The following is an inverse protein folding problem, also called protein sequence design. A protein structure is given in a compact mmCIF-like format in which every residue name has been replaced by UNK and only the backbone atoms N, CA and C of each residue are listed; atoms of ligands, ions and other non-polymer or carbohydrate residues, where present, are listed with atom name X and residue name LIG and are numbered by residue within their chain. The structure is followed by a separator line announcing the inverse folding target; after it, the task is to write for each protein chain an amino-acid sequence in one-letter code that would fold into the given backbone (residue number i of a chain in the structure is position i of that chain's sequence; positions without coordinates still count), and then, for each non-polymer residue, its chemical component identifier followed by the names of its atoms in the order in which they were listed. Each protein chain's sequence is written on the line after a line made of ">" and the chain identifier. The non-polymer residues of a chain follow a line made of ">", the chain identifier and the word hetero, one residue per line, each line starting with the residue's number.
data_IF_265895275801
#
_entry.id   IF_265895275801
#
_cell.length_a   1.000
_cell.length_b   1.000
_cell.length_c   1.000
_cell.angle_alpha   90.00
_cell.angle_beta   90.00
_cell.angle_gamma   90.00
#
_symmetry.space_group_name_H-M   'P 1'
#
loop_
_entity.id
_entity.type
_entity.pdbx_description
1 polymer ?
#
# COMPACT_ATOMS: atom_id res chain seq x y z
N UNK A 1 2.74 36.72 -6.72
CA UNK A 1 2.18 35.43 -7.69
C UNK A 1 1.84 34.27 -7.39
N UNK A 2 0.73 33.82 -6.79
CA UNK A 2 -0.03 32.69 -5.96
C UNK A 2 0.43 31.61 -6.58
N UNK A 3 1.30 31.20 -7.40
CA UNK A 3 0.76 29.34 -7.43
C UNK A 3 0.23 28.36 -6.80
N UNK A 4 -0.97 28.42 -7.05
CA UNK A 4 -1.74 27.25 -6.76
C UNK A 4 -1.65 25.91 -7.46
N UNK A 5 -0.54 25.15 -7.13
CA UNK A 5 -0.43 23.56 -7.59
C UNK A 5 -1.69 23.17 -7.05
N UNK A 6 -2.77 22.81 -8.05
CA UNK A 6 -3.66 21.94 -7.70
C UNK A 6 -3.64 20.82 -7.92
N UNK A 7 -2.89 19.74 -6.85
CA UNK A 7 -2.38 18.36 -7.24
C UNK A 7 -4.07 17.70 -7.34
N UNK A 8 -4.43 17.51 -8.68
CA UNK A 8 -5.75 16.63 -8.90
C UNK A 8 -5.07 15.17 -8.35
N UNK A 9 -5.96 14.94 -7.02
CA UNK A 9 -5.91 13.75 -7.10
C UNK A 9 -6.13 12.36 -8.44
N UNK A 10 -5.45 11.72 -8.29
CA UNK A 10 -5.36 11.00 -9.81
C UNK A 10 -6.35 9.79 -9.89
N UNK A 11 -7.73 9.76 -8.67
CA UNK A 11 -8.47 8.85 -9.18
C UNK A 11 -9.66 8.84 -10.01
N UNK A 12 -9.05 9.83 -11.01
CA UNK A 12 -9.89 9.95 -12.03
C UNK A 12 -9.72 9.62 -13.78
N UNK A 13 -8.23 10.28 -13.80
CA UNK A 13 -7.15 10.01 -14.91
C UNK A 13 -6.08 9.43 -14.70
N UNK A 14 -5.89 7.73 -14.77
CA UNK A 14 -4.64 7.18 -14.50
C UNK A 14 -3.69 7.92 -15.80
N UNK A 15 -2.62 7.91 -15.81
CA UNK A 15 -1.40 7.82 -16.74
C UNK A 15 -1.98 6.83 -18.08
N UNK A 16 -1.91 7.29 -19.23
CA UNK A 16 -1.34 6.00 -20.68
C UNK A 16 -0.86 5.39 -20.03
N UNK A 17 -1.66 3.77 -20.30
CA UNK A 17 -1.35 2.27 -19.96
C UNK A 17 -1.59 1.87 -18.57
N UNK A 18 -2.30 2.74 -17.71
CA UNK A 18 -2.79 2.15 -16.29
C UNK A 18 -4.22 2.47 -16.35
N UNK A 19 -4.82 1.57 -15.54
CA UNK A 19 -5.89 1.43 -15.30
C UNK A 19 -6.45 1.82 -13.63
N UNK A 20 -7.24 3.03 -13.06
CA UNK A 20 -7.53 3.32 -11.88
C UNK A 20 -8.33 2.01 -11.40
N UNK A 21 -7.45 1.66 -10.39
CA UNK A 21 -7.46 0.96 -9.15
C UNK A 21 -8.99 1.43 -8.18
N UNK A 22 -9.14 2.27 -7.87
CA UNK A 22 -10.16 3.21 -7.22
C UNK A 22 -10.85 4.37 -7.85
N UNK A 23 -11.89 3.92 -7.63
CA UNK A 23 -12.99 5.02 -8.54
C UNK A 23 -13.13 6.45 -8.14
N UNK A 24 -12.46 6.51 -7.03
CA UNK A 24 -12.93 7.70 -6.61
C UNK A 24 -14.32 8.02 -5.62
N UNK A 25 -15.11 7.17 -5.50
CA UNK A 25 -16.28 7.24 -4.97
C UNK A 25 -16.68 6.04 -3.59
N UNK A 26 -16.43 5.24 -3.67
CA UNK A 26 -16.35 4.06 -2.60
C UNK A 26 -15.56 2.52 -3.03
N UNK A 27 -15.69 1.85 -2.27
CA UNK A 27 -15.37 0.26 -2.13
C UNK A 27 -15.51 -0.56 -3.26
N UNK A 28 -16.34 -0.38 -4.37
CA UNK A 28 -16.76 -1.57 -5.31
C UNK A 28 -14.71 -2.16 -5.89
N UNK A 29 -14.98 -2.91 -6.25
CA UNK A 29 -13.73 -3.79 -6.56
C UNK A 29 -13.07 -4.12 -5.23
N UNK A 30 -12.85 -3.90 -4.45
CA UNK A 30 -12.42 -4.34 -2.95
C UNK A 30 -12.90 -4.98 -2.28
N UNK A 31 -12.12 -5.80 -1.33
CA UNK A 31 -12.76 -6.69 -0.34
C UNK A 31 -11.41 -6.87 0.93
N UNK A 32 -11.67 -7.14 1.97
CA UNK A 32 -11.04 -7.06 3.27
C UNK A 32 -10.13 -8.18 3.32
N UNK A 33 -8.79 -8.67 3.63
CA UNK A 33 -8.10 -9.05 3.88
C UNK A 33 -6.94 -9.36 5.02
N UNK A 34 -6.60 -10.20 5.84
CA UNK A 34 -5.14 -9.88 7.20
C UNK A 34 -4.00 -10.33 5.94
N UNK A 35 -3.10 -10.37 6.53
CA UNK A 35 -1.75 -11.18 6.21
C UNK A 35 -2.01 -12.86 6.49
N UNK A 36 -2.25 -12.97 5.44
CA UNK A 36 -2.18 -14.59 5.15
C UNK A 36 -2.14 -15.02 3.92
N UNK A 37 -1.34 -16.44 3.38
CA UNK A 37 -0.91 -16.78 2.78
C UNK A 37 -2.34 -16.93 1.43
N UNK A 38 -2.09 -16.48 0.19
CA UNK A 38 -3.08 -16.44 -1.01
C UNK A 38 -3.53 -17.71 -0.92
N UNK A 39 -2.75 -19.18 -0.94
CA UNK A 39 -3.22 -20.44 -1.01
C UNK A 39 -4.50 -20.91 -0.51
N UNK A 40 -4.43 -19.90 0.40
CA UNK A 40 -5.63 -20.59 1.83
C UNK A 40 -7.12 -20.00 1.33
N UNK A 41 -7.40 -18.90 0.58
CA UNK A 41 -8.26 -18.53 0.32
C UNK A 41 -8.64 -18.40 -1.32
N UNK A 42 -7.38 -19.10 -2.15
CA UNK A 42 -7.30 -18.94 -3.84
C UNK A 42 -7.99 -20.60 -3.95
N UNK A 43 -7.70 -21.40 -2.79
CA UNK A 43 -8.55 -22.41 -3.01
C UNK A 43 -10.05 -23.19 -2.56
N UNK A 44 -10.35 -22.08 -1.86
CA UNK A 44 -11.43 -22.20 -0.68
C UNK A 44 -12.68 -22.84 -2.01
N UNK A 45 -13.46 -23.84 -1.67
CA UNK A 45 -14.88 -23.87 -3.08
C UNK A 45 -15.38 -22.41 -2.60
N UNK A 46 -16.44 -22.14 -3.68
CA UNK A 46 -16.44 -20.46 -3.78
C UNK A 46 -17.89 -20.33 -2.73
N UNK A 47 -18.84 -21.44 -2.14
CA UNK A 47 -19.62 -20.71 -0.91
C UNK A 47 -18.85 -20.37 0.32
N UNK A 48 -17.45 -21.37 0.46
CA UNK A 48 -16.84 -20.90 1.76
C UNK A 48 -16.20 -19.72 0.93
N UNK A 49 -15.43 -19.16 0.17
CA UNK A 49 -15.03 -18.23 -0.55
C UNK A 49 -16.41 -17.02 -0.67
N UNK A 50 -17.35 -16.46 -1.14
CA UNK A 50 -18.46 -16.07 -0.46
C UNK A 50 -18.47 -15.49 1.02
N UNK A 51 -18.90 -16.41 1.79
CA UNK A 51 -18.99 -16.05 3.26
C UNK A 51 -18.02 -15.32 3.54
N UNK A 52 -16.50 -15.71 2.98
CA UNK A 52 -15.15 -14.89 3.77
C UNK A 52 -15.23 -13.47 2.91
N UNK A 53 -16.16 -13.23 1.94
CA UNK A 53 -15.91 -11.92 0.86
C UNK A 53 -16.74 -11.40 1.64
N UNK A 54 -18.52 -11.36 1.89
CA UNK A 54 -19.52 -11.08 2.74
C UNK A 54 -18.95 -11.03 3.92
N UNK A 55 -18.34 -11.48 4.91
CA UNK A 55 -18.08 -10.96 6.29
C UNK A 55 -16.89 -10.16 6.42
N UNK A 56 -15.93 -9.95 5.42
CA UNK A 56 -14.95 -8.88 5.02
C UNK A 56 -15.74 -7.65 4.68
N UNK A 57 -16.56 -7.44 3.66
CA UNK A 57 -17.23 -6.05 3.35
C UNK A 57 -17.70 -5.11 4.53
N UNK A 58 -18.17 -6.18 5.61
CA UNK A 58 -18.89 -5.65 7.20
C UNK A 58 -17.83 -5.13 7.68
N UNK A 59 -16.26 -5.51 7.58
CA UNK A 59 -15.45 -5.05 8.48
C UNK A 59 -14.76 -3.57 7.73
N UNK A 60 -14.34 -3.55 6.05
CA UNK A 60 -13.93 -2.47 5.65
C UNK A 60 -15.03 -1.44 5.21
N UNK A 61 -16.40 -1.64 4.96
CA UNK A 61 -16.96 -0.67 5.33
C UNK A 61 -17.64 0.01 6.65
N UNK A 62 -16.73 -0.34 7.81
CA UNK A 62 -16.87 -0.23 9.31
C UNK A 62 -15.67 0.70 9.53
N UNK A 63 -14.21 0.50 8.26
CA UNK A 63 -13.21 1.08 9.04
C UNK A 63 -12.53 2.20 7.81
N UNK A 64 -13.00 1.70 6.73
CA UNK A 64 -12.55 2.33 5.30
C UNK A 64 -14.16 3.45 4.83
N UNK A 65 -13.23 4.75 4.40
CA UNK A 65 -14.41 5.59 3.96
C UNK A 65 -13.63 6.39 2.85
N UNK A 66 -14.57 6.72 1.94
CA UNK A 66 -14.12 7.89 1.23
C UNK A 66 -14.60 9.40 0.96
N UNK A 67 -13.57 10.12 1.00
CA UNK A 67 -14.00 11.63 1.30
C UNK A 67 -13.08 11.95 0.24
N UNK A 68 -14.03 12.82 -0.61
CA UNK A 68 -13.66 14.04 -1.69
C UNK A 68 -12.44 12.92 -2.46
N UNK A 69 -13.04 12.08 -2.89
CA UNK A 69 -11.84 10.91 -3.60
C UNK A 69 -10.49 10.86 -2.83
N UNK A 70 -10.86 10.39 -1.51
CA UNK A 70 -9.80 10.02 -0.95
C UNK A 70 -9.72 8.72 -0.19
N UNK A 71 -9.50 7.49 -0.32
CA UNK A 71 -9.72 6.43 0.63
C UNK A 71 -8.50 7.01 1.84
N UNK A 72 -9.83 6.26 2.95
CA UNK A 72 -9.05 7.31 4.66
C UNK A 72 -9.27 5.36 5.11
N UNK A 73 -8.47 5.18 6.23
CA UNK A 73 -8.68 4.41 7.26
C UNK A 73 -8.22 4.53 7.96
N UNK A 74 -9.50 4.91 9.30
CA UNK A 74 -9.08 4.93 10.97
C UNK A 74 -8.37 4.31 11.79
N UNK A 75 -7.43 3.87 10.83
CA UNK A 75 -6.39 2.75 12.24
C UNK A 75 -6.71 1.31 12.27
N UNK A 76 -7.69 0.72 12.15
CA UNK A 76 -8.21 -0.76 12.06
C UNK A 76 -8.79 -1.22 11.30
N UNK A 77 -9.21 -2.53 11.51
CA UNK A 77 -9.71 -3.35 10.25
C UNK A 77 -9.07 -4.15 9.34
N UNK A 78 -10.02 -5.15 8.21
CA UNK A 78 -8.89 -5.30 7.44
C UNK A 78 -8.06 -4.65 6.58
N UNK A 79 -6.95 -4.80 5.75
CA UNK A 79 -6.41 -4.28 4.69
C UNK A 79 -7.37 -4.29 3.07
N UNK A 80 -7.80 -3.05 2.97
CA UNK A 80 -7.94 -3.21 1.58
C UNK A 80 -7.11 -3.91 0.27
N UNK A 81 -7.71 -4.90 -0.16
CA UNK A 81 -7.75 -5.92 -1.36
C UNK A 81 -8.25 -5.53 -2.46
N UNK A 82 -7.52 -6.16 -3.56
CA UNK A 82 -8.09 -5.84 -4.89
C UNK A 82 -8.79 -6.95 -5.17
N UNK A 83 -10.40 -7.00 -5.54
CA UNK A 83 -10.60 -8.45 -5.98
C UNK A 83 -10.25 -9.10 -7.20
N UNK A 84 -9.40 -8.32 -8.08
CA UNK A 84 -8.86 -8.67 -9.15
C UNK A 84 -7.67 -9.16 -8.51
N UNK A 85 -7.03 -10.26 -9.47
CA UNK A 85 -5.71 -10.86 -9.02
C UNK A 85 -4.15 -10.26 -10.06
N UNK A 86 -3.40 -10.02 -9.92
CA UNK A 86 -2.12 -9.48 -10.81
C UNK A 86 -1.41 -10.22 -10.78
N UNK A 87 -0.22 -10.71 -11.94
CA UNK A 87 0.53 -11.00 -11.80
C UNK A 87 1.77 -10.13 -12.20
N UNK A 88 2.10 -10.22 -12.89
CA UNK A 88 2.99 -8.89 -13.12
C UNK A 88 2.73 -7.46 -13.49
N UNK A 89 2.62 -6.77 -12.71
CA UNK A 89 2.31 -4.98 -12.82
C UNK A 89 3.15 -4.09 -12.48
N UNK A 90 2.95 -2.87 -12.55
CA UNK A 90 3.38 -1.37 -12.12
C UNK A 90 2.20 -0.93 -11.23
N UNK A 91 2.99 -0.35 -10.08
CA UNK A 91 1.08 -0.05 -10.02
C UNK A 91 1.35 1.21 -8.85
N UNK A 92 0.92 2.71 -8.82
CA UNK A 92 1.31 3.91 -8.89
C UNK A 92 0.13 4.49 -7.48
N UNK A 93 0.32 5.08 -6.49
CA UNK A 93 -0.67 5.36 -5.60
C UNK A 93 0.63 6.67 -4.96
N UNK A 94 -0.39 7.08 -4.12
CA UNK A 94 -0.33 8.36 -3.08
C UNK A 94 -0.60 8.18 -1.67
N UNK A 95 -0.01 8.23 -0.67
CA UNK A 95 -0.31 8.21 0.20
C UNK A 95 -0.13 9.23 1.60
N UNK A 96 -0.67 9.70 2.68
CA UNK A 96 -0.26 10.10 3.97
C UNK A 96 -0.10 9.36 5.07
N UNK A 97 1.13 9.94 5.64
CA UNK A 97 1.24 9.10 6.66
C UNK A 97 0.57 10.30 8.25
N UNK A 98 0.07 9.59 9.25
CA UNK A 98 0.03 10.31 10.73
C UNK A 98 1.42 9.52 11.38
N UNK A 99 1.13 10.37 12.62
CA UNK A 99 1.81 9.79 13.84
C UNK A 99 1.83 8.72 14.13
N UNK A 100 2.75 7.96 14.47
CA UNK A 100 2.48 6.40 14.52
C UNK A 100 1.74 5.30 13.94
N UNK A 101 1.82 6.19 12.57
CA UNK A 101 1.59 5.31 11.30
C UNK A 101 2.33 3.74 11.43
N UNK A 102 1.55 2.19 11.06
CA UNK A 102 2.42 1.52 10.82
C UNK A 102 1.57 0.53 9.76
N UNK A 103 1.98 1.42 8.41
CA UNK A 103 0.98 0.08 7.18
C UNK A 103 1.83 -0.01 6.33
N UNK A 104 1.14 -0.50 5.21
CA UNK A 104 1.98 -0.98 3.91
C UNK A 104 1.08 -1.66 2.47
N UNK A 105 1.92 -1.55 1.74
CA UNK A 105 1.38 -2.61 0.97
C UNK A 105 1.80 -4.22 0.58
N UNK A 106 0.70 -4.91 0.66
CA UNK A 106 1.22 -6.54 0.65
C UNK A 106 1.16 -6.69 -0.90
N UNK A 107 2.11 -7.07 -1.84
CA UNK A 107 2.25 -7.41 -3.29
C UNK A 107 1.92 -8.93 -3.15
N UNK A 108 0.86 -9.20 -4.17
CA UNK A 108 1.08 -10.46 -4.33
C UNK A 108 0.61 -11.77 -2.63
N UNK A 109 0.28 -11.09 -2.08
CA UNK A 109 0.35 -11.50 -0.51
C UNK A 109 1.97 -11.41 0.21
N UNK A 110 2.63 -11.55 -0.11
CA UNK A 110 4.00 -11.38 0.29
C UNK A 110 5.05 -10.94 -1.23
N UNK A 111 5.89 -9.64 -0.54
CA UNK A 111 6.27 -8.63 0.31
C UNK A 111 5.54 -7.38 0.49
N UNK A 112 5.65 -7.19 1.56
CA UNK A 112 4.82 -5.91 1.95
C UNK A 112 6.05 -4.84 1.71
N UNK A 113 5.55 -3.52 0.97
CA UNK A 113 6.25 -2.08 1.24
C UNK A 113 5.53 -1.38 2.24
N UNK A 114 6.63 -1.28 3.21
CA UNK A 114 6.60 -0.88 4.42
C UNK A 114 6.22 0.83 4.10
N UNK A 115 5.35 0.97 4.97
CA UNK A 115 5.32 2.77 5.63
C UNK A 115 4.92 2.68 6.90
N UNK A 116 5.97 3.74 7.06
CA UNK A 116 6.35 4.12 8.91
C UNK A 116 6.06 5.19 8.92
N UNK A 117 5.89 5.45 10.78
CA UNK A 117 6.22 6.55 10.83
C UNK A 117 7.73 6.89 11.09
N UNK A 118 8.01 7.73 10.49
CA UNK A 118 9.61 7.19 10.51
C UNK A 118 10.58 8.29 11.54
N UNK A 119 9.40 8.97 12.25
CA UNK A 119 10.09 10.03 14.00
C UNK A 119 10.86 8.66 14.84
N UNK A 120 11.51 9.52 15.41
CA UNK A 120 12.21 8.26 17.11
C UNK A 120 10.62 8.42 17.74
N UNK A 121 9.96 9.04 17.64
CA UNK A 121 8.50 9.48 18.73
C UNK A 121 7.23 8.21 18.14
N UNK A 122 7.53 8.00 17.46
CA UNK A 122 6.74 6.19 16.55
C UNK A 122 7.46 5.34 17.42
N UNK A 123 8.20 5.25 17.68
CA UNK A 123 8.80 4.18 18.70
C UNK A 123 9.43 2.74 18.16
N UNK A 124 9.34 2.60 16.25
CA UNK A 124 9.67 1.69 15.52
C UNK A 124 10.63 1.81 14.48
N UNK A 125 11.86 2.39 15.49
CA UNK A 125 13.91 2.58 14.87
C UNK A 125 14.04 1.32 15.35
N UNK A 126 13.80 0.82 16.20
CA UNK A 126 14.60 -0.87 16.47
C UNK A 126 14.25 -1.97 15.35
N UNK A 127 12.73 -1.75 14.38
CA UNK A 127 12.20 -2.47 13.53
C UNK A 127 13.04 -1.92 12.26
N UNK A 128 13.80 -0.40 11.95
CA UNK A 128 14.08 0.16 11.00
C UNK A 128 13.19 1.37 10.39
N UNK A 129 12.54 1.83 11.02
CA UNK A 129 11.38 3.14 10.61
C UNK A 129 12.65 4.14 10.64
N UNK A 130 13.32 4.22 11.08
CA UNK A 130 14.38 5.23 10.98
C UNK A 130 15.30 5.17 9.68
N UNK A 131 15.40 4.12 8.96
CA UNK A 131 15.94 4.38 7.51
C UNK A 131 14.61 4.63 6.67
N UNK A 132 13.27 5.15 6.63
CA UNK A 132 12.33 5.59 5.68
C UNK A 132 11.39 4.25 5.19
N UNK A 133 10.23 4.61 4.48
CA UNK A 133 9.35 3.67 4.01
C UNK A 133 9.91 3.59 2.83
N UNK A 134 9.21 2.39 2.10
CA UNK A 134 9.79 1.67 0.76
C UNK A 134 10.50 0.61 0.68
N UNK A 135 10.96 0.47 1.91
CA UNK A 135 11.64 -1.21 2.09
C UNK A 135 10.51 -2.52 1.96
N UNK A 136 11.13 -3.60 1.68
CA UNK A 136 10.29 -4.71 1.95
C UNK A 136 10.76 -6.00 3.32
N UNK A 137 10.14 -4.85 4.15
CA UNK A 137 10.54 -5.32 5.75
C UNK A 137 9.87 -6.84 6.24
N UNK A 138 9.32 -7.54 5.42
CA UNK A 138 8.91 -8.72 5.65
C UNK A 138 9.31 -9.65 4.99
N UNK A 139 10.54 -9.34 3.82
CA UNK A 139 11.19 -10.01 3.17
C UNK A 139 12.58 -10.87 3.33
N UNK A 140 12.06 -11.06 4.68
CA UNK A 140 13.55 -11.72 5.51
C UNK A 140 14.10 -10.79 6.77
N UNK A 141 15.59 -11.42 7.13
CA UNK A 141 15.67 -10.79 8.38
C UNK A 141 16.48 -9.67 8.07
N UNK A 142 16.92 -8.86 8.58
CA UNK A 142 17.85 -7.77 8.82
C UNK A 142 19.07 -8.01 7.56
N UNK A 143 19.22 -6.90 6.59
CA UNK A 143 20.44 -7.20 5.83
C UNK A 143 20.07 -7.79 4.76
N UNK A 144 18.67 -8.59 4.47
CA UNK A 144 18.42 -9.04 3.32
C UNK A 144 18.02 -7.99 2.49
N UNK A 145 18.57 -8.81 1.07
CA UNK A 145 18.08 -7.33 -0.13
C UNK A 145 16.81 -6.74 -0.09
N UNK A 146 16.90 -5.30 -0.12
CA UNK A 146 15.67 -4.71 -0.28
C UNK A 146 14.92 -4.53 1.02
N UNK A 147 15.11 -5.34 1.95
CA UNK A 147 14.05 -4.93 3.16
C UNK A 147 14.18 -3.89 3.74
N UNK A 148 15.19 -3.26 3.71
CA UNK A 148 15.58 -1.60 4.15
C UNK A 148 15.91 -0.73 3.18
N UNK A 149 14.99 0.52 2.93
CA UNK A 149 15.15 1.21 1.81
C UNK A 149 16.77 1.49 1.52
N UNK A 150 17.15 2.12 0.39
CA UNK A 150 18.34 2.19 -0.08
C UNK A 150 18.85 3.85 0.69
N UNK A 151 17.91 4.32 0.50
CA UNK A 151 17.88 6.40 1.34
C UNK A 151 16.48 6.59 1.58
N UNK A 152 16.69 7.26 2.51
CA UNK A 152 15.31 7.60 3.04
C UNK A 152 15.01 8.89 2.36
N UNK A 153 13.63 8.64 1.59
CA UNK A 153 12.59 9.39 1.02
C UNK A 153 11.31 9.85 0.94
N UNK A 154 10.70 9.44 2.54
CA UNK A 154 9.00 10.33 2.95
C UNK A 154 9.23 11.89 3.21
N UNK A 155 8.19 12.09 2.83
CA UNK A 155 8.13 13.31 3.21
C UNK A 155 7.49 13.81 4.70
N UNK A 156 7.31 14.92 5.29
CA UNK A 156 6.56 14.95 6.29
C UNK A 156 5.50 14.20 6.58
N UNK A 157 4.61 14.34 7.53
CA UNK A 157 3.38 14.39 7.93
C UNK A 157 2.34 14.79 7.24
N UNK A 158 1.35 14.82 6.78
CA UNK A 158 0.32 15.54 6.26
C UNK A 158 0.58 15.64 4.94
N UNK A 159 2.07 15.65 4.18
CA UNK A 159 2.54 16.08 2.72
C UNK A 159 2.17 14.30 2.04
N UNK A 160 1.43 14.63 0.99
CA UNK A 160 1.27 13.29 -0.38
C UNK A 160 2.37 13.06 -0.32
N UNK A 161 2.71 11.37 0.07
CA UNK A 161 4.37 10.89 -0.93
C UNK A 161 3.47 9.41 -2.00
N UNK A 162 4.40 9.83 -2.61
CA UNK A 162 4.37 8.78 -4.14
C UNK A 162 4.72 7.74 -4.03
N UNK A 163 4.49 6.32 -4.54
CA UNK A 163 4.97 5.37 -4.71
C UNK A 163 4.95 5.13 -6.22
N UNK A 164 6.34 4.51 -7.15
CA UNK A 164 5.45 3.79 -8.05
C UNK A 164 6.34 2.21 -7.65
N UNK A 165 5.75 1.21 -7.75
CA UNK A 165 6.02 0.41 -7.92
C UNK A 165 6.03 -0.88 -9.21
N UNK A 166 7.06 -1.59 -8.97
CA UNK A 166 7.31 -2.59 -10.34
C UNK A 166 7.75 -4.10 -9.59
N UNK A 167 6.63 -4.81 -10.00
CA UNK A 167 7.01 -6.28 -9.86
C UNK A 167 6.57 -7.12 -11.15
N UNK A 168 8.59 -7.73 -11.32
CA UNK A 168 8.15 -8.65 -12.70
C UNK A 168 8.71 -9.90 -11.97
N UNK A 169 7.74 -11.19 -12.68
CA UNK A 169 7.89 -12.37 -11.45
C UNK A 169 8.21 -12.57 -9.79
N UNK A 170 9.52 -12.45 -9.56
CA UNK A 170 9.72 -12.13 -8.23
C UNK A 170 10.65 -10.98 -7.69
N UNK A 171 11.16 -9.91 -8.98
CA UNK A 171 11.85 -9.24 -8.34
C UNK A 171 10.95 -7.86 -8.50
N UNK A 172 11.32 -6.88 -7.18
CA UNK A 172 10.80 -5.57 -7.16
C UNK A 172 11.40 -4.67 -6.62
N UNK A 173 10.54 -3.76 -7.28
CA UNK A 173 11.14 -2.61 -7.26
C UNK A 173 10.43 -1.41 -6.97
N UNK A 174 11.09 -0.26 -6.17
CA UNK A 174 10.00 0.51 -5.94
C UNK A 174 11.00 1.94 -5.55
N UNK A 175 9.98 2.68 -6.12
CA UNK A 175 10.27 4.43 -5.86
C UNK A 175 9.35 5.09 -4.92
N UNK A 176 9.92 5.63 -4.37
CA UNK A 176 9.19 6.84 -3.20
C UNK A 176 9.67 7.92 -3.47
N UNK A 177 8.78 8.76 -3.86
CA UNK A 177 8.81 10.65 -4.20
C UNK A 177 10.24 10.37 -5.78
N UNK A 178 9.72 9.83 -6.36
CA UNK A 178 10.89 9.66 -7.42
C UNK A 178 12.32 9.23 -7.25
N UNK A 179 12.29 8.62 -6.19
CA UNK A 179 13.79 8.06 -5.59
C UNK A 179 14.03 6.76 -5.62
N UNK A 180 14.50 5.94 -6.11
CA UNK A 180 14.74 4.41 -5.96
C UNK A 180 15.40 4.26 -4.38
N UNK A 181 13.97 3.23 -3.95
CA UNK A 181 14.68 2.99 -2.81
C UNK A 181 15.07 1.22 -2.36
N UNK A 182 14.07 0.47 -3.55
CA UNK A 182 14.43 -0.49 -3.75
C UNK A 182 14.57 -1.30 -5.08
N UNK A 183 15.50 -1.81 -5.51
CA UNK A 183 16.21 -2.09 -6.77
C UNK A 183 15.99 -3.84 -6.97
N UNK A 184 15.19 -4.58 -7.23
CA UNK A 184 15.66 -5.30 -8.08
C UNK A 184 15.49 -6.56 -6.93
N UNK A 185 15.11 -6.24 -5.67
CA UNK A 185 15.07 -7.46 -4.96
C UNK A 185 13.94 -8.49 -4.46
#
# INVERSE_FOLDING_TARGET
>A
LLFIFNTVAFATNPPEGFTSLFNGKDLTGWWGLKTEDPSKWLSLPQEKFKAKWEASQKDIHKHWRVKNGILINDGHGLFLSTEKNYGDFELMLEYKTVAGADSGIYLRGVPQVQIWDTSKEGGKWKLGADKGSGGLWNNGPSGTRGRDPLLYADKPFGEWNHFHISMTGNLVSVRLNEKLVVHRA
#
